data_IF_138234003956
#
_entry.id   IF_138234003956
#
_cell.length_a   1.000
_cell.length_b   1.000
_cell.length_c   1.000
_cell.angle_alpha   90.00
_cell.angle_beta   90.00
_cell.angle_gamma   90.00
#
_symmetry.space_group_name_H-M   'P 1'
#
loop_
_entity.id
_entity.type
_entity.pdbx_description
1 polymer ?
#
# COMPACT_ATOMS: atom_id res chain seq x y z
N UNK A 1 -3.52 -46.59 11.78
CA UNK A 1 -2.71 -47.01 13.31
C UNK A 1 -1.56 -46.01 13.45
N UNK A 2 -0.58 -45.07 12.40
CA UNK A 2 0.36 -44.14 12.91
C UNK A 2 0.11 -42.76 13.02
N UNK A 3 -0.95 -42.26 13.04
CA UNK A 3 -1.23 -41.13 13.05
C UNK A 3 -2.32 -40.96 14.33
N UNK A 4 -2.39 -41.84 15.89
CA UNK A 4 -2.54 -41.66 16.71
C UNK A 4 -2.16 -40.22 17.60
N UNK A 5 -2.81 -39.35 17.90
CA UNK A 5 -2.34 -37.99 18.89
C UNK A 5 -1.58 -38.39 19.44
N UNK A 6 -0.84 -39.29 20.42
CA UNK A 6 -0.27 -39.96 21.00
C UNK A 6 1.11 -40.16 20.77
N UNK A 7 1.15 -40.57 19.20
CA UNK A 7 2.40 -40.66 18.77
C UNK A 7 3.14 -39.62 17.94
N UNK A 8 2.14 -38.66 17.82
CA UNK A 8 2.52 -37.39 16.42
C UNK A 8 3.44 -36.78 16.85
N UNK A 9 3.88 -36.49 18.25
CA UNK A 9 5.13 -35.52 18.84
C UNK A 9 5.88 -35.88 18.66
N UNK A 10 6.24 -37.67 18.92
CA UNK A 10 7.85 -38.45 18.78
C UNK A 10 7.69 -38.71 17.14
N UNK A 11 6.86 -39.00 16.55
CA UNK A 11 7.15 -39.20 14.92
C UNK A 11 7.17 -37.82 14.36
N UNK A 12 7.33 -36.35 14.81
CA UNK A 12 7.38 -35.15 14.40
C UNK A 12 9.08 -34.83 14.76
N UNK A 13 9.21 -35.11 16.36
CA UNK A 13 10.79 -34.98 16.34
C UNK A 13 11.51 -35.70 15.96
N UNK A 14 11.44 -37.12 15.41
CA UNK A 14 12.15 -37.99 14.69
C UNK A 14 12.32 -36.85 13.03
N UNK A 15 11.14 -36.61 12.60
CA UNK A 15 11.11 -36.58 11.18
C UNK A 15 12.04 -35.42 11.25
N UNK A 16 12.21 -34.42 12.14
CA UNK A 16 12.67 -33.38 11.90
C UNK A 16 14.20 -33.62 12.16
N UNK A 17 14.38 -34.59 12.78
CA UNK A 17 16.32 -34.74 12.63
C UNK A 17 16.60 -35.41 11.50
N UNK A 18 15.35 -35.82 10.61
CA UNK A 18 15.50 -37.01 9.53
C UNK A 18 16.15 -35.68 7.63
N UNK A 19 16.84 -36.05 7.01
CA UNK A 19 17.08 -35.02 5.70
C UNK A 19 15.87 -35.27 4.96
N UNK A 20 15.28 -36.82 4.91
CA UNK A 20 14.20 -37.18 3.76
C UNK A 20 13.83 -37.80 4.96
N UNK A 21 12.70 -37.92 4.41
CA UNK A 21 11.50 -39.08 4.95
C UNK A 21 10.20 -39.43 3.93
N UNK A 22 10.57 -41.04 3.68
CA UNK A 22 9.36 -41.84 2.57
C UNK A 22 8.73 -42.49 3.09
N UNK A 23 7.14 -41.90 2.70
CA UNK A 23 6.13 -42.58 3.18
C UNK A 23 5.88 -43.23 1.83
N UNK A 24 5.31 -44.84 2.23
CA UNK A 24 5.47 -45.77 1.11
C UNK A 24 4.08 -46.55 1.42
N UNK A 25 3.06 -46.63 0.48
CA UNK A 25 1.80 -47.47 0.28
C UNK A 25 0.97 -46.63 1.19
N UNK A 26 0.77 -45.41 1.20
CA UNK A 26 -0.20 -44.12 1.53
C UNK A 26 -1.71 -44.03 0.84
N UNK A 27 -2.73 -44.43 1.60
CA UNK A 27 -3.67 -43.82 0.87
C UNK A 27 -4.03 -42.27 0.81
N UNK A 28 -4.95 -41.77 -0.03
CA UNK A 28 -5.20 -40.13 0.05
C UNK A 28 -5.36 -39.31 1.11
N UNK A 29 -6.20 -39.97 1.76
CA UNK A 29 -6.76 -39.32 3.08
C UNK A 29 -5.65 -39.28 4.23
N UNK A 30 -4.59 -40.53 4.01
CA UNK A 30 -3.34 -40.59 5.03
C UNK A 30 -2.37 -39.43 4.53
N UNK A 31 -2.09 -39.02 3.06
CA UNK A 31 -1.02 -38.14 2.46
C UNK A 31 -1.42 -36.69 3.29
N UNK A 32 -3.02 -37.02 3.02
CA UNK A 32 -3.76 -35.26 3.78
C UNK A 32 -3.65 -34.96 5.04
N UNK A 33 -3.81 -35.94 5.80
CA UNK A 33 -3.48 -36.14 7.34
C UNK A 33 -1.95 -35.91 7.59
N UNK A 34 -0.93 -36.25 6.97
CA UNK A 34 0.48 -35.98 7.41
C UNK A 34 0.85 -34.60 6.80
N UNK A 35 0.08 -33.95 5.65
CA UNK A 35 0.23 -32.41 5.71
C UNK A 35 -0.01 -32.03 6.42
N UNK A 36 -1.49 -32.03 7.25
CA UNK A 36 -2.01 -31.29 8.11
C UNK A 36 -0.97 -31.47 9.26
N UNK A 37 -0.62 -32.64 9.87
CA UNK A 37 -0.20 -32.89 11.22
C UNK A 37 1.31 -31.90 10.80
N UNK A 38 2.17 -31.55 9.81
CA UNK A 38 3.46 -31.16 9.79
C UNK A 38 2.84 -29.24 9.78
N UNK A 39 1.47 -28.81 9.11
CA UNK A 39 1.30 -27.88 9.02
C UNK A 39 0.22 -27.36 10.66
N UNK A 40 0.24 -28.50 11.12
CA UNK A 40 -0.59 -27.48 12.40
C UNK A 40 0.32 -27.46 13.85
N UNK A 41 1.27 -28.59 14.32
CA UNK A 41 2.17 -28.51 14.30
C UNK A 41 3.30 -28.03 14.59
N UNK A 42 4.28 -27.34 13.22
CA UNK A 42 4.80 -26.38 13.18
C UNK A 42 4.84 -25.00 12.41
N UNK A 43 4.11 -24.11 13.24
CA UNK A 43 3.45 -22.87 12.90
C UNK A 43 4.53 -22.40 12.21
N UNK A 44 6.06 -22.52 12.00
CA UNK A 44 7.32 -21.29 12.05
C UNK A 44 7.21 -21.73 10.32
N UNK A 45 7.10 -23.20 9.91
CA UNK A 45 7.32 -23.57 8.44
C UNK A 45 5.87 -23.37 7.53
N UNK A 46 6.42 -23.27 6.21
CA UNK A 46 5.41 -23.18 4.86
C UNK A 46 5.44 -24.39 4.57
N UNK A 47 4.20 -25.18 4.31
CA UNK A 47 4.35 -26.77 3.67
C UNK A 47 3.86 -26.42 2.37
N UNK A 48 4.76 -26.92 1.33
CA UNK A 48 4.23 -27.04 -0.10
C UNK A 48 3.88 -28.53 -0.83
N UNK A 49 2.96 -29.33 -0.66
CA UNK A 49 2.42 -30.51 -2.01
C UNK A 49 2.32 -30.02 -3.19
N UNK A 50 3.04 -31.19 -3.69
CA UNK A 50 3.02 -31.44 -5.53
C UNK A 50 2.13 -32.58 -5.76
N UNK A 51 1.53 -32.91 -6.77
CA UNK A 51 0.90 -34.10 -6.90
C UNK A 51 0.41 -33.31 -8.91
N UNK A 52 -0.04 -34.93 -9.30
CA UNK A 52 -0.62 -34.94 -10.77
C UNK A 52 -1.91 -35.91 -11.10
N UNK A 53 -2.19 -36.53 -10.12
CA UNK A 53 -3.35 -37.05 -9.78
C UNK A 53 -4.38 -37.31 -9.15
N UNK A 54 -5.72 -37.49 -9.09
CA UNK A 54 -6.50 -37.59 -8.33
C UNK A 54 -6.36 -37.59 -6.64
N UNK A 55 -5.63 -38.82 -6.67
CA UNK A 55 -5.37 -38.75 -5.39
C UNK A 55 -4.89 -38.12 -4.42
N UNK A 56 -3.75 -37.35 -5.64
CA UNK A 56 -2.96 -36.36 -4.40
C UNK A 56 -3.70 -34.79 -4.55
N UNK A 57 -4.69 -34.58 -4.82
CA UNK A 57 -6.00 -33.42 -4.72
C UNK A 57 -5.84 -33.03 -3.21
N UNK A 58 -6.30 -33.90 -2.30
CA UNK A 58 -6.66 -33.97 -0.88
C UNK A 58 -5.45 -33.43 -0.21
N UNK A 59 -4.50 -33.68 -0.93
CA UNK A 59 -2.77 -33.58 -0.20
C UNK A 59 -2.42 -32.12 -0.84
N UNK A 60 -2.91 -31.23 -1.64
CA UNK A 60 -2.13 -30.31 -2.63
C UNK A 60 -2.99 -28.97 -1.71
N UNK A 61 -4.51 -29.61 -1.73
CA UNK A 61 -5.75 -28.54 -0.95
C UNK A 61 -5.06 -28.41 0.95
N UNK A 62 -4.63 -28.89 1.37
CA UNK A 62 -4.58 -29.58 2.98
C UNK A 62 -3.04 -28.73 2.85
N UNK A 63 -2.33 -28.25 1.73
CA UNK A 63 -0.81 -27.34 2.17
C UNK A 63 -0.96 -26.07 2.21
N UNK A 64 0.30 -25.25 2.26
CA UNK A 64 -0.10 -23.83 2.08
C UNK A 64 0.19 -23.68 1.24
N UNK A 65 1.00 -24.03 0.03
CA UNK A 65 0.91 -24.00 -0.98
C UNK A 65 0.74 -25.13 -2.02
N UNK A 66 -0.21 -25.49 -2.97
CA UNK A 66 -0.52 -26.65 -4.21
C UNK A 66 0.05 -25.99 -4.99
N UNK A 67 0.67 -27.38 -5.62
CA UNK A 67 1.13 -27.08 -7.13
C UNK A 67 0.74 -28.56 -7.74
N UNK A 68 -0.18 -28.17 -8.91
CA UNK A 68 -0.30 -29.18 -9.96
C UNK A 68 0.30 -29.75 -10.97
N UNK A 69 1.03 -30.74 -11.21
CA UNK A 69 1.61 -31.22 -12.73
C UNK A 69 0.70 -31.48 -13.53
N UNK A 70 0.69 -30.59 -14.83
CA UNK A 70 -0.16 -31.44 -16.14
C UNK A 70 0.44 -32.51 -16.54
N UNK A 71 -0.13 -33.49 -16.13
CA UNK A 71 -0.09 -35.01 -16.72
C UNK A 71 -1.09 -35.50 -17.59
N UNK A 72 -0.79 -37.00 -18.21
CA UNK A 72 -1.24 -37.54 -18.72
C UNK A 72 -3.58 -37.69 -18.07
N UNK A 73 -3.24 -38.22 -16.76
CA UNK A 73 -3.78 -38.77 -15.87
C UNK A 73 -5.05 -38.02 -16.01
N UNK A 74 -4.92 -36.81 -16.07
CA UNK A 74 -6.16 -36.21 -16.02
C UNK A 74 -5.75 -34.54 -15.23
N UNK A 75 -6.60 -33.55 -15.38
CA UNK A 75 -6.32 -32.03 -15.09
C UNK A 75 -7.37 -31.81 -13.75
N UNK A 76 -7.23 -32.93 -12.84
CA UNK A 76 -8.02 -32.50 -11.24
C UNK A 76 -7.06 -32.09 -10.17
N UNK A 77 -5.55 -32.85 -9.93
CA UNK A 77 -4.72 -32.23 -9.73
C UNK A 77 -4.55 -30.54 -9.87
N UNK A 78 -4.39 -30.35 -10.75
CA UNK A 78 -4.17 -28.88 -11.70
C UNK A 78 -5.44 -27.98 -11.19
N UNK A 79 -6.75 -28.42 -11.59
CA UNK A 79 -7.70 -27.54 -10.90
C UNK A 79 -7.59 -27.22 -9.96
N UNK A 80 -7.30 -28.05 -8.74
CA UNK A 80 -7.13 -27.98 -7.62
C UNK A 80 -6.18 -27.95 -6.64
N UNK A 81 -5.06 -27.06 -7.70
CA UNK A 81 -3.73 -26.55 -7.18
C UNK A 81 -3.87 -24.98 -7.08
N UNK A 82 -2.91 -24.52 -6.40
CA UNK A 82 -3.01 -23.12 -6.25
C UNK A 82 -1.73 -22.59 -7.53
N UNK A 83 -0.95 -23.64 -8.13
CA UNK A 83 -0.47 -23.42 -9.37
C UNK A 83 -0.06 -24.73 -10.19
N UNK A 84 -0.59 -24.16 -11.51
CA UNK A 84 0.08 -25.25 -12.49
C UNK A 84 1.37 -25.25 -13.01
N UNK A 85 1.78 -26.42 -12.82
CA UNK A 85 3.17 -26.64 -14.02
C UNK A 85 3.22 -27.43 -14.97
N UNK A 86 3.56 -27.56 -16.37
CA UNK A 86 3.45 -28.69 -17.37
C UNK A 86 4.56 -29.66 -16.74
N UNK A 87 5.95 -29.54 -15.99
CA UNK A 87 6.80 -30.60 -15.57
C UNK A 87 7.60 -30.14 -14.30
N UNK A 88 8.18 -31.34 -13.33
CA UNK A 88 8.63 -30.96 -12.08
C UNK A 88 9.96 -29.68 -12.15
N UNK A 89 10.59 -29.77 -13.32
CA UNK A 89 11.82 -29.31 -13.52
C UNK A 89 11.76 -27.74 -13.87
N UNK A 90 10.25 -27.04 -14.22
CA UNK A 90 10.17 -25.88 -13.53
C UNK A 90 9.95 -25.34 -12.03
N UNK A 91 9.49 -26.21 -11.31
CA UNK A 91 9.47 -25.78 -9.56
C UNK A 91 10.65 -25.12 -9.40
N UNK A 92 11.89 -25.38 -9.73
CA UNK A 92 13.07 -24.47 -8.66
C UNK A 92 12.82 -23.33 -9.36
N UNK A 93 12.64 -23.33 -11.14
CA UNK A 93 12.33 -21.32 -10.72
C UNK A 93 10.77 -20.87 -10.49
N UNK A 94 10.11 -21.85 -10.25
CA UNK A 94 8.76 -21.38 -9.99
C UNK A 94 9.22 -20.60 -8.04
N UNK A 95 9.77 -21.68 -7.57
CA UNK A 95 10.30 -21.15 -6.03
C UNK A 95 11.72 -20.22 -5.72
N UNK A 96 12.70 -20.73 -6.89
CA UNK A 96 13.49 -20.15 -6.15
C UNK A 96 13.74 -17.85 -6.96
N UNK A 97 13.27 -18.37 -8.15
CA UNK A 97 13.07 -16.83 -9.06
C UNK A 97 11.95 -16.24 -8.49
N UNK A 98 10.31 -17.22 -8.48
CA UNK A 98 9.26 -16.14 -8.18
C UNK A 98 9.12 -16.25 -7.12
N UNK A 99 9.18 -16.69 -5.99
CA UNK A 99 8.89 -17.26 -5.14
C UNK A 99 9.41 -15.98 -4.13
N UNK A 100 11.03 -15.75 -4.05
CA UNK A 100 11.66 -15.07 -3.64
C UNK A 100 11.46 -13.80 -3.70
N UNK A 101 11.46 -13.55 -5.26
CA UNK A 101 10.77 -12.01 -5.60
C UNK A 101 9.33 -12.00 -4.78
N UNK A 102 8.16 -12.24 -5.17
CA UNK A 102 7.30 -11.95 -4.79
C UNK A 102 7.62 -11.61 -3.08
N UNK A 103 7.99 -12.70 -2.31
CA UNK A 103 8.33 -12.41 -1.12
C UNK A 103 9.07 -11.17 -0.76
N UNK A 104 10.01 -10.82 -1.59
CA UNK A 104 10.55 -9.13 -1.58
C UNK A 104 9.67 -8.12 -1.48
N UNK A 105 8.82 -8.42 -2.56
CA UNK A 105 7.92 -6.96 -3.42
C UNK A 105 7.48 -6.78 -2.26
N UNK A 106 6.37 -8.12 -1.86
CA UNK A 106 5.21 -8.04 -0.75
C UNK A 106 5.75 -7.67 0.39
N UNK A 107 7.14 -7.68 0.85
CA UNK A 107 7.60 -7.67 2.36
C UNK A 107 7.75 -5.82 2.16
N UNK A 108 8.19 -5.10 1.33
CA UNK A 108 8.63 -4.26 1.00
C UNK A 108 7.61 -3.22 0.89
N UNK A 109 6.19 -3.54 0.06
CA UNK A 109 4.99 -3.06 0.40
C UNK A 109 4.28 -2.96 1.37
N UNK A 110 4.16 -3.92 2.65
CA UNK A 110 3.57 -3.62 3.57
C UNK A 110 4.14 -2.63 4.28
N UNK A 111 5.62 -2.74 4.54
CA UNK A 111 6.42 -2.11 5.05
C UNK A 111 6.19 -0.59 4.99
N UNK A 112 6.34 -0.01 3.51
CA UNK A 112 6.15 1.10 2.91
C UNK A 112 4.70 1.87 3.12
N UNK A 113 3.86 0.88 2.90
CA UNK A 113 2.18 1.19 3.48
C UNK A 113 1.86 1.18 4.43
N UNK A 114 2.34 0.74 5.61
CA UNK A 114 2.51 0.91 7.11
C UNK A 114 2.81 2.60 7.08
N UNK A 115 4.29 3.08 6.93
CA UNK A 115 5.46 4.14 6.83
C UNK A 115 4.37 5.38 6.59
N UNK A 116 3.79 5.21 5.11
CA UNK A 116 3.36 6.45 3.96
C UNK A 116 1.87 6.41 5.24
N UNK A 117 0.98 5.63 5.63
CA UNK A 117 -0.22 5.67 6.26
C UNK A 117 0.06 6.64 7.71
N UNK A 118 0.75 6.31 8.32
CA UNK A 118 1.43 7.04 9.86
C UNK A 118 1.93 8.38 9.02
N UNK A 119 2.75 8.49 8.39
CA UNK A 119 3.53 10.09 8.41
C UNK A 119 2.39 10.78 7.61
N UNK A 120 1.61 10.89 6.92
CA UNK A 120 0.88 11.65 6.48
C UNK A 120 -0.35 12.27 7.75
N UNK A 121 -0.97 11.34 8.39
CA UNK A 121 -2.15 11.70 9.38
C UNK A 121 -1.23 12.26 10.51
N UNK A 122 0.12 11.71 10.84
CA UNK A 122 1.00 12.16 11.93
C UNK A 122 1.32 13.75 11.94
N UNK A 123 1.50 14.18 10.36
CA UNK A 123 2.09 15.17 10.42
C UNK A 123 0.74 16.53 10.82
N UNK A 124 -0.14 16.08 10.10
CA UNK A 124 -1.34 16.93 10.42
C UNK A 124 -2.08 17.05 11.70
N UNK A 125 -1.53 16.01 12.69
CA UNK A 125 -2.05 15.49 13.90
C UNK A 125 -1.07 16.68 14.93
N UNK A 126 0.17 16.80 14.57
CA UNK A 126 1.37 17.57 14.95
C UNK A 126 1.21 19.14 14.60
N UNK A 127 0.72 19.17 13.33
CA UNK A 127 0.32 20.59 13.32
C UNK A 127 -0.90 21.56 13.98
N UNK A 128 -2.17 20.21 14.13
CA UNK A 128 -2.62 20.93 14.93
C UNK A 128 -2.22 21.10 16.52
N UNK A 129 -1.45 20.49 17.19
CA UNK A 129 -0.73 21.06 18.27
C UNK A 129 -0.34 22.72 17.98
N UNK A 130 0.37 23.11 16.96
CA UNK A 130 0.83 24.22 16.86
C UNK A 130 -0.15 25.30 16.29
N UNK A 131 -1.26 24.48 15.87
CA UNK A 131 -2.54 25.84 15.84
C UNK A 131 -3.17 25.76 16.85
N UNK A 132 -3.23 25.15 17.94
CA UNK A 132 -3.72 25.17 18.98
C UNK A 132 -5.61 24.13 19.00
N UNK A 133 -5.24 23.24 18.09
CA UNK A 133 -6.26 22.77 17.97
C UNK A 133 -7.87 23.17 17.17
N UNK A 134 -7.34 24.42 16.57
CA UNK A 134 -8.55 25.52 16.06
C UNK A 134 -9.62 24.46 14.75
N UNK A 135 -8.81 23.47 14.23
CA UNK A 135 -9.34 22.44 13.19
C UNK A 135 -9.07 22.48 11.70
N UNK A 136 -7.72 24.02 11.71
CA UNK A 136 -7.82 24.36 10.72
C UNK A 136 -7.09 23.21 9.65
N UNK A 137 -7.59 22.73 8.67
CA UNK A 137 -6.59 21.71 8.08
C UNK A 137 -5.21 22.35 7.12
N UNK A 138 -4.09 21.72 7.10
CA UNK A 138 -2.92 22.67 6.29
C UNK A 138 -3.02 22.20 5.00
N UNK A 139 -2.94 20.93 4.41
CA UNK A 139 -3.03 20.02 3.79
C UNK A 139 -4.25 20.74 2.58
N UNK A 140 -4.06 20.78 1.16
CA UNK A 140 -5.20 20.95 0.47
C UNK A 140 -6.23 19.46 0.26
N UNK A 141 -7.61 19.59 0.59
CA UNK A 141 -8.21 18.85 0.80
C UNK A 141 -8.27 17.43 -0.50
N UNK A 142 -8.08 18.30 -1.80
CA UNK A 142 -8.01 17.13 -3.19
C UNK A 142 -6.67 16.43 -2.75
N UNK A 143 -5.73 17.44 -2.21
CA UNK A 143 -4.25 16.63 -2.44
C UNK A 143 -3.84 15.59 -1.05
N UNK A 144 -4.89 15.75 -0.31
CA UNK A 144 -4.39 14.66 0.78
C UNK A 144 -5.43 13.72 0.32
N UNK A 145 -6.47 13.34 -0.58
CA UNK A 145 -7.19 12.61 -1.47
C UNK A 145 -6.83 11.56 -2.29
N UNK A 146 -5.52 12.88 -2.99
CA UNK A 146 -4.99 11.74 -4.03
C UNK A 146 -3.50 11.31 -3.74
N UNK A 147 -2.97 11.91 -2.50
CA UNK A 147 -2.22 11.24 -1.51
C UNK A 147 -1.85 9.89 -1.79
N UNK A 148 -3.02 9.13 -1.31
CA UNK A 148 -2.94 7.57 -0.64
C UNK A 148 -3.32 7.22 -2.47
N UNK A 149 -3.60 7.70 -3.75
CA UNK A 149 -4.16 6.76 -4.90
C UNK A 149 -2.91 7.20 -5.81
N UNK A 150 -2.38 8.35 -5.94
CA UNK A 150 -1.56 8.98 -7.07
C UNK A 150 -0.62 8.73 -6.92
N UNK A 151 0.03 9.93 -5.49
CA UNK A 151 1.23 9.82 -5.15
C UNK A 151 2.30 9.39 -4.40
N UNK A 152 1.15 8.17 -3.72
CA UNK A 152 2.23 7.18 -2.98
C UNK A 152 1.81 6.27 -3.35
N UNK A 153 0.62 5.49 -3.86
CA UNK A 153 0.02 4.42 -4.58
C UNK A 153 0.49 3.99 -6.21
N UNK A 154 0.51 4.92 -6.67
CA UNK A 154 0.92 4.42 -8.35
C UNK A 154 2.55 3.99 -7.71
N UNK A 155 3.44 4.88 -7.66
CA UNK A 155 4.48 4.24 -7.16
C UNK A 155 4.97 3.19 -6.92
N UNK A 156 4.37 2.76 -5.56
CA UNK A 156 4.52 1.66 -4.55
C UNK A 156 3.70 0.43 -5.26
N UNK A 157 2.90 0.06 -6.25
CA UNK A 157 2.33 -0.48 -7.27
C UNK A 157 3.50 -1.33 -8.43
N UNK A 158 4.39 0.00 -8.75
CA UNK A 158 5.34 0.20 -9.32
C UNK A 158 6.27 -0.80 -9.14
N UNK A 159 6.90 -0.23 -8.13
CA UNK A 159 7.93 -1.21 -7.42
C UNK A 159 7.44 -2.73 -7.18
N UNK A 160 6.19 -2.29 -6.33
CA UNK A 160 5.74 -3.84 -6.34
C UNK A 160 5.58 -4.90 -7.04
N UNK A 161 5.43 -4.44 -8.51
CA UNK A 161 5.23 -5.61 -9.29
C UNK A 161 6.81 -5.78 -10.06
N UNK A 162 7.22 -4.24 -10.66
CA UNK A 162 8.45 -4.50 -11.45
C UNK A 162 9.60 -4.96 -10.74
N UNK A 163 9.81 -4.34 -9.20
CA UNK A 163 11.29 -4.71 -8.69
C UNK A 163 11.76 -6.18 -8.58
N UNK A 164 13.30 -5.98 -8.76
CA UNK A 164 13.99 -7.17 -8.78
C UNK A 164 15.18 -7.21 -8.37
N UNK A 165 15.16 -8.20 -6.97
CA UNK A 165 16.47 -7.54 -6.47
C UNK A 165 17.71 -8.06 -7.18
N UNK A 166 17.21 -9.53 -8.16
CA UNK A 166 18.64 -10.03 -8.42
C UNK A 166 18.00 -11.05 -10.15
N UNK A 167 18.93 -11.17 -11.08
CA UNK A 167 18.82 -11.64 -12.27
C UNK A 167 18.40 -12.38 -12.10
N UNK A 168 17.19 -13.12 -12.57
CA UNK A 168 16.85 -14.52 -12.93
C UNK A 168 18.02 -15.77 -12.52
N UNK A 169 18.90 -15.66 -13.35
CA UNK A 169 19.62 -16.42 -13.81
C UNK A 169 20.88 -16.84 -11.87
N UNK A 170 20.87 -15.92 -11.85
CA UNK A 170 22.28 -15.70 -10.01
C UNK A 170 20.79 -16.51 -9.09
N UNK A 171 19.58 -15.98 -9.45
CA UNK A 171 18.83 -16.91 -8.47
C UNK A 171 18.66 -18.30 -8.13
N UNK A 172 18.81 -19.04 -9.50
CA UNK A 172 19.03 -20.44 -10.01
C UNK A 172 20.46 -21.27 -9.57
N UNK A 173 21.50 -20.19 -9.61
CA UNK A 173 22.95 -20.55 -9.19
C UNK A 173 23.16 -20.90 -8.04
N UNK A 174 22.80 -19.89 -7.77
CA UNK A 174 23.16 -19.88 -5.74
C UNK A 174 21.61 -19.86 -5.03
N UNK A 175 21.16 -21.08 -4.55
CA UNK A 175 19.93 -21.63 -4.04
C UNK A 175 19.93 -20.88 -2.75
N UNK A 176 20.95 -21.01 -2.04
CA UNK A 176 21.42 -20.84 -1.08
C UNK A 176 20.49 -19.35 -0.65
N UNK A 177 20.30 -18.26 -1.37
CA UNK A 177 19.89 -17.04 -1.39
C UNK A 177 18.55 -17.53 -0.98
N UNK A 178 17.67 -18.23 -1.29
CA UNK A 178 16.34 -18.78 -1.19
C UNK A 178 15.94 -18.87 0.86
N UNK A 179 17.30 -19.22 1.39
CA UNK A 179 17.03 -19.21 2.82
C UNK A 179 16.32 -18.01 3.78
N UNK A 180 16.52 -16.63 3.21
CA UNK A 180 16.44 -15.84 3.74
C UNK A 180 14.70 -15.70 3.81
N UNK A 181 14.15 -16.30 2.60
CA UNK A 181 12.43 -16.04 2.94
C UNK A 181 11.82 -16.71 3.79
N UNK A 182 12.58 -18.13 4.50
CA UNK A 182 11.92 -19.21 5.38
C UNK A 182 12.40 -18.34 6.58
N UNK A 183 13.24 -17.77 6.92
CA UNK A 183 13.53 -17.49 7.99
C UNK A 183 13.03 -15.46 8.32
N UNK A 184 12.35 -15.34 7.66
CA UNK A 184 11.74 -14.27 7.61
C UNK A 184 12.33 -13.35 7.69
N UNK A 185 13.67 -13.10 7.11
CA UNK A 185 14.59 -12.02 7.18
C UNK A 185 14.15 -10.30 7.06
N UNK A 186 13.31 -10.58 5.78
CA UNK A 186 12.77 -9.16 4.94
C UNK A 186 11.82 -8.48 6.02
N UNK A 187 10.97 -9.56 6.41
CA UNK A 187 9.64 -8.94 6.99
C UNK A 187 9.47 -9.64 8.73
N UNK A 188 9.94 -9.53 9.23
CA UNK A 188 10.11 -9.38 11.52
C UNK A 188 9.68 -8.09 11.80
N UNK A 189 9.06 -8.18 12.96
CA UNK A 189 8.82 -7.42 13.78
C UNK A 189 9.66 -6.33 14.44
N UNK A 190 11.06 -6.32 14.38
CA UNK A 190 12.20 -5.79 14.54
C UNK A 190 12.55 -4.42 13.17
N UNK A 191 12.37 -5.19 12.03
CA UNK A 191 11.91 -4.86 10.83
C UNK A 191 11.23 -3.07 10.95
N UNK A 192 9.65 -3.90 10.92
CA UNK A 192 8.59 -2.94 11.12
C UNK A 192 8.25 -1.94 12.21
N UNK A 193 8.94 -2.38 13.60
CA UNK A 193 9.46 -0.94 14.29
C UNK A 193 10.39 -0.14 13.86
N UNK A 194 11.10 -0.68 13.20
CA UNK A 194 12.73 0.83 12.59
C UNK A 194 11.57 1.16 11.12
N UNK A 195 10.75 0.69 10.71
CA UNK A 195 9.96 1.35 9.83
C UNK A 195 9.19 2.47 10.26
N UNK A 196 8.60 1.82 11.01
CA UNK A 196 7.69 2.75 12.19
C UNK A 196 8.74 4.36 12.84
N UNK A 197 9.61 4.00 13.26
CA UNK A 197 10.39 4.89 14.09
C UNK A 197 11.21 5.93 13.11
N UNK A 198 11.54 5.22 11.65
CA UNK A 198 12.03 6.00 10.72
C UNK A 198 10.82 7.11 10.19
N UNK A 199 9.54 6.34 10.00
CA UNK A 199 8.29 8.02 10.17
C UNK A 199 8.31 8.98 11.12
N UNK A 200 8.44 8.48 12.51
CA UNK A 200 8.83 9.33 13.77
C UNK A 200 9.72 10.21 13.16
N UNK A 201 10.75 10.23 12.37
CA UNK A 201 11.85 11.03 12.27
C UNK A 201 11.45 11.96 11.15
N UNK A 202 11.48 11.60 10.54
CA UNK A 202 11.01 12.28 9.05
C UNK A 202 10.26 12.91 9.24
N UNK A 203 9.02 12.95 10.15
CA UNK A 203 7.37 13.92 11.11
C UNK A 203 8.61 14.21 11.49
N UNK A 204 9.74 14.32 12.66
CA UNK A 204 10.27 15.36 13.41
C UNK A 204 10.86 16.97 12.42
N UNK A 205 11.49 16.27 11.09
CA UNK A 205 11.98 16.96 10.23
C UNK A 205 10.67 17.77 9.71
N UNK A 206 10.04 17.03 9.18
CA UNK A 206 8.76 17.81 8.28
C UNK A 206 8.15 18.46 9.37
N UNK A 207 8.01 18.71 10.62
CA UNK A 207 7.69 19.45 11.48
C UNK A 207 8.60 20.26 12.36
N UNK A 208 10.04 20.42 11.62
CA UNK A 208 10.63 21.82 12.05
C UNK A 208 10.75 22.34 11.18
N UNK A 209 10.71 22.07 9.74
CA UNK A 209 10.58 22.79 8.57
C UNK A 209 9.02 23.58 9.36
N UNK A 210 7.91 22.97 9.01
CA UNK A 210 6.78 23.66 9.56
C UNK A 210 6.46 24.80 10.75
N UNK A 211 7.23 24.95 11.57
CA UNK A 211 7.30 25.45 13.12
C UNK A 211 8.38 26.61 12.18
N UNK A 212 9.42 26.88 11.44
CA UNK A 212 10.31 27.48 10.76
C UNK A 212 9.35 28.50 9.88
N UNK A 213 8.25 27.89 9.15
CA UNK A 213 7.33 28.59 8.21
C UNK A 213 6.54 29.14 8.91
N UNK A 214 5.61 29.05 9.88
CA UNK A 214 4.71 29.40 10.67
C UNK A 214 5.73 30.95 11.38
N UNK A 215 7.37 30.71 11.58
CA UNK A 215 7.41 32.31 12.52
C UNK A 215 8.10 33.01 11.47
N UNK A 216 7.62 32.41 10.00
CA UNK A 216 8.62 33.42 9.44
C UNK A 216 7.72 34.17 8.53
N UNK A 217 6.08 34.15 8.58
CA UNK A 217 4.70 34.66 7.99
C UNK A 217 4.20 35.26 9.53
N UNK A 218 4.46 36.06 9.85
CA UNK A 218 2.67 36.84 10.69
C UNK A 218 2.07 37.19 9.92
N UNK A 219 1.23 36.10 9.14
CA UNK A 219 -0.05 36.89 8.78
C UNK A 219 -0.92 36.17 8.93
N UNK A 220 -1.97 36.75 9.56
CA UNK A 220 -3.57 36.10 9.82
C UNK A 220 -3.74 34.71 9.07
N UNK A 221 -4.46 34.16 9.22
CA UNK A 221 -5.03 32.74 8.46
C UNK A 221 -5.90 33.35 7.36
N UNK A 222 -5.25 32.24 6.03
CA UNK A 222 -6.18 32.88 4.87
C UNK A 222 -5.26 33.67 3.37
N UNK A 223 -3.90 34.64 4.32
CA UNK A 223 -3.09 34.85 3.60
C UNK A 223 -1.89 34.46 2.43
N UNK A 224 -2.32 34.92 1.66
CA UNK A 224 -1.88 33.58 0.13
C UNK A 224 -0.53 33.36 0.14
N UNK A 225 0.65 33.64 1.09
CA UNK A 225 1.76 32.91 2.04
C UNK A 225 1.45 31.96 2.65
N UNK A 226 0.58 32.02 3.56
CA UNK A 226 0.56 30.39 4.50
C UNK A 226 -0.20 29.44 3.49
N UNK A 227 -0.72 29.48 2.29
CA UNK A 227 -1.60 28.48 1.43
C UNK A 227 -0.06 27.82 0.44
N UNK A 228 0.73 28.96 -0.03
CA UNK A 228 1.77 28.56 -0.67
C UNK A 228 3.14 28.06 0.07
N UNK A 229 2.89 27.89 1.13
CA UNK A 229 3.68 27.25 2.65
C UNK A 229 3.29 25.75 2.61
N UNK A 230 1.87 25.67 2.56
CA UNK A 230 1.07 24.59 2.70
C UNK A 230 1.48 23.65 2.04
N UNK A 231 1.43 23.93 0.54
CA UNK A 231 1.41 23.66 -0.95
C UNK A 231 3.50 22.88 -0.67
N UNK A 232 4.14 23.53 -0.35
CA UNK A 232 5.69 23.15 -0.27
C UNK A 232 5.59 22.30 0.52
N UNK A 233 4.88 21.79 1.79
CA UNK A 233 5.17 21.00 2.72
C UNK A 233 4.80 20.26 2.56
N UNK A 234 3.23 20.31 1.86
CA UNK A 234 2.67 18.63 1.25
C UNK A 234 3.87 18.16 0.41
N UNK A 235 4.21 19.30 -0.87
CA UNK A 235 4.85 18.32 -1.45
C UNK A 235 6.44 17.99 -1.18
N UNK A 236 6.76 18.62 -0.31
CA UNK A 236 7.97 17.87 0.38
C UNK A 236 7.66 16.24 1.05
N UNK A 237 6.56 16.30 1.96
CA UNK A 237 6.53 15.29 2.49
C UNK A 237 6.03 14.39 1.57
N UNK A 238 5.63 14.21 0.20
CA UNK A 238 5.54 13.54 -0.84
C UNK A 238 7.00 12.95 -1.25
N UNK A 239 7.39 14.15 -1.38
CA UNK A 239 9.22 13.96 -1.97
C UNK A 239 9.96 12.91 -0.74
N UNK A 240 9.83 12.90 0.24
CA UNK A 240 10.40 12.25 1.72
C UNK A 240 9.93 10.86 1.32
N UNK A 241 8.47 10.52 1.59
CA UNK A 241 8.40 9.28 1.08
C UNK A 241 8.65 8.62 0.11
N UNK A 242 8.16 9.03 -1.44
CA UNK A 242 9.01 8.55 -2.68
C UNK A 242 10.85 8.37 -2.33
N UNK A 243 11.54 9.13 -2.17
CA UNK A 243 12.60 8.93 -2.14
C UNK A 243 12.90 7.98 -0.77
N UNK A 244 12.18 7.67 -0.15
CA UNK A 244 12.56 6.24 0.85
C UNK A 244 12.03 5.53 -0.07
N UNK A 245 11.27 5.30 -0.65
CA UNK A 245 10.81 4.27 -1.57
C UNK A 245 11.82 3.48 -2.05
N UNK A 246 13.00 4.54 -2.70
CA UNK A 246 13.91 4.60 -3.68
C UNK A 246 15.39 4.14 -2.73
N UNK A 247 15.37 4.62 -2.28
CA UNK A 247 16.93 4.27 -1.33
C UNK A 247 17.25 3.01 -0.95
N UNK A 248 16.80 1.91 -1.16
CA UNK A 248 16.73 0.36 -1.30
C UNK A 248 16.88 -0.51 -2.66
N UNK A 249 17.94 0.39 -3.14
CA UNK A 249 19.20 0.22 -4.01
C UNK A 249 18.45 -1.32 -5.15
N UNK A 250 17.47 -1.19 -5.77
CA UNK A 250 17.29 -1.77 -6.80
C UNK A 250 17.60 -1.62 -8.41
N UNK A 251 18.50 -2.28 -8.49
CA UNK A 251 19.46 -2.13 -10.05
C UNK A 251 19.16 -1.47 -11.53
N UNK A 252 17.56 -1.43 -11.14
CA UNK A 252 16.83 -1.05 -12.47
C UNK A 252 15.50 0.11 -11.99
N UNK A 253 15.73 0.69 -10.61
CA UNK A 253 14.73 1.17 -9.69
C UNK A 253 14.48 2.83 -11.12
N UNK A 254 12.65 3.03 -11.72
CA UNK A 254 12.60 4.08 -12.31
C UNK A 254 12.41 5.39 -11.59
N UNK A 255 13.49 5.58 -11.10
CA UNK A 255 13.52 6.84 -10.30
C UNK A 255 13.43 8.30 -11.35
N UNK A 256 13.07 7.85 -12.32
CA UNK A 256 12.90 9.13 -13.27
C UNK A 256 11.16 9.14 -13.50
N UNK A 257 10.82 8.30 -13.11
CA UNK A 257 8.84 7.98 -13.08
C UNK A 257 8.21 8.28 -12.10
N UNK A 258 8.99 8.79 -10.56
CA UNK A 258 8.28 8.92 -9.58
C UNK A 258 8.18 10.66 -9.34
N UNK A 259 9.44 11.34 -9.88
CA UNK A 259 9.21 12.52 -9.92
C UNK A 259 8.41 13.28 -10.66
N UNK A 260 7.87 12.88 -11.91
CA UNK A 260 6.88 13.85 -12.75
C UNK A 260 5.86 13.92 -12.23
N UNK A 261 4.70 13.37 -10.88
CA UNK A 261 3.43 13.70 -10.97
C UNK A 261 3.96 15.04 -9.46
N UNK A 262 5.24 15.35 -9.48
CA UNK A 262 5.41 16.00 -8.64
C UNK A 262 5.34 17.98 -9.13
N UNK A 263 5.61 18.02 -10.59
CA UNK A 263 5.41 19.09 -11.10
C UNK A 263 4.52 19.41 -11.51
N UNK A 264 3.36 18.65 -11.75
CA UNK A 264 2.09 18.25 -12.38
C UNK A 264 1.52 18.78 -11.02
N UNK A 265 1.59 18.53 -9.90
CA UNK A 265 0.70 18.67 -8.55
C UNK A 265 0.83 20.72 -8.30
N UNK A 266 2.06 20.83 -8.48
CA UNK A 266 2.96 22.34 -8.08
C UNK A 266 1.57 23.02 -8.91
N UNK A 267 1.61 22.65 -10.31
CA UNK A 267 0.87 23.66 -11.49
C UNK A 267 -0.33 23.25 -11.35
N UNK A 268 -0.87 22.63 -10.96
CA UNK A 268 -2.83 22.39 -10.99
C UNK A 268 -3.07 22.91 -10.00
N UNK A 269 -2.56 22.64 -8.56
CA UNK A 269 -2.30 23.38 -7.08
C UNK A 269 -2.58 25.78 -7.38
N UNK A 270 -1.47 25.83 -8.26
CA UNK A 270 -0.99 27.13 -8.34
C UNK A 270 -2.36 27.51 -9.38
N UNK A 271 -2.65 26.83 -10.26
CA UNK A 271 -3.75 26.99 -11.38
C UNK A 271 -4.87 27.38 -10.53
N UNK A 272 -5.67 26.63 -9.91
CA UNK A 272 -6.74 26.26 -9.13
C UNK A 272 -6.74 27.53 -8.30
N UNK A 273 -5.78 27.94 -7.58
CA UNK A 273 -5.51 29.20 -6.45
C UNK A 273 -5.59 30.18 -7.18
N UNK A 274 -4.99 30.82 -8.10
CA UNK A 274 -4.68 31.50 -8.98
C UNK A 274 -5.97 31.78 -9.59
N UNK A 275 -6.81 30.92 -9.87
CA UNK A 275 -8.11 31.33 -10.53
C UNK A 275 -9.04 31.62 -9.32
N UNK A 276 -9.04 31.34 -8.13
CA UNK A 276 -9.63 31.71 -7.31
C UNK A 276 -9.61 33.30 -7.02
N UNK A 277 -8.41 33.93 -6.43
CA UNK A 277 -8.29 35.34 -6.35
C UNK A 277 -8.86 35.94 -7.18
N UNK A 278 -8.99 36.20 -8.47
CA UNK A 278 -9.24 36.98 -9.32
C UNK A 278 -10.87 36.87 -9.60
N UNK A 279 -11.16 36.17 -9.08
CA UNK A 279 -12.96 35.45 -8.92
C UNK A 279 -13.18 36.23 -7.30
N UNK A 280 -12.53 36.17 -6.10
CA UNK A 280 -13.16 36.86 -5.02
C UNK A 280 -13.42 38.08 -5.39
N UNK A 281 -11.85 38.66 -6.24
CA UNK A 281 -11.53 40.33 -6.13
C UNK A 281 -12.90 40.68 -7.22
N UNK A 282 -13.63 40.00 -8.12
CA UNK A 282 -14.35 40.68 -8.71
C UNK A 282 -15.30 40.90 -7.98
N UNK A 283 -16.16 39.99 -7.10
CA UNK A 283 -16.99 39.37 -6.26
C UNK A 283 -17.30 40.22 -5.04
N UNK A 284 -16.57 41.47 -4.65
CA UNK A 284 -15.83 42.25 -3.80
C UNK A 284 -15.70 41.67 -2.41
N UNK A 285 -15.34 40.55 -2.19
CA UNK A 285 -15.60 39.95 -1.22
C UNK A 285 -14.25 40.55 0.19
N UNK A 286 -14.17 40.64 0.93
CA UNK A 286 -13.60 41.52 1.70
C UNK A 286 -12.27 39.91 2.75
N UNK A 287 -11.20 40.44 2.46
CA UNK A 287 -10.07 39.47 2.99
C UNK A 287 -10.37 39.64 4.08
N UNK A 288 -9.93 38.12 4.47
CA UNK A 288 -9.55 37.47 5.80
C UNK A 288 -10.61 36.66 6.27
N UNK A 289 -11.87 36.21 5.65
CA UNK A 289 -12.98 35.57 5.75
C UNK A 289 -12.74 34.02 5.15
N UNK A 290 -12.90 32.90 5.75
CA UNK A 290 -13.09 31.53 5.80
C UNK A 290 -14.30 31.31 4.79
N UNK A 291 -14.76 31.43 3.88
CA UNK A 291 -15.65 30.95 2.60
C UNK A 291 -15.64 29.28 2.50
N UNK A 292 -16.56 29.00 2.68
CA UNK A 292 -17.13 27.42 2.60
C UNK A 292 -18.04 27.15 1.14
N UNK A 293 -17.34 26.54 0.31
CA UNK A 293 -17.82 26.57 -0.92
C UNK A 293 -19.39 25.18 -0.86
N UNK A 294 -20.24 25.42 -0.67
CA UNK A 294 -21.51 24.31 -0.97
C UNK A 294 -22.16 24.12 -2.07
N UNK A 295 -21.96 23.17 -2.34
CA UNK A 295 -22.64 22.51 -3.94
C UNK A 295 -24.24 22.07 -3.08
N UNK A 296 -25.19 22.92 -3.31
CA UNK A 296 -26.52 22.44 -3.46
C UNK A 296 -26.89 22.10 -4.45
N UNK A 297 -26.96 20.70 -4.64
CA UNK A 297 -28.22 19.75 -5.88
C UNK A 297 -29.16 20.17 -5.23
N UNK A 298 -29.77 20.73 -6.19
CA UNK A 298 -31.17 20.52 -5.97
C UNK A 298 -31.80 19.74 -7.32
N UNK A 299 -32.55 18.72 -5.91
CA UNK A 299 -33.36 17.57 -7.35
C UNK A 299 -34.91 18.03 -7.27
N UNK A 300 -34.57 18.22 -8.84
CA UNK A 300 -35.68 19.07 -9.44
C UNK A 300 -36.74 17.47 -9.87
N UNK A 301 -37.95 17.74 -9.56
CA UNK A 301 -39.22 16.32 -9.62
C UNK A 301 -39.40 16.37 -11.48
N UNK A 302 -39.15 15.14 -12.04
CA UNK A 302 -39.40 15.06 -13.36
C UNK A 302 -40.93 15.00 -13.74
N UNK A 303 -41.32 15.76 -14.15
CA UNK A 303 -42.86 15.79 -14.63
C UNK A 303 -43.07 17.35 -15.29
N UNK A 304 -42.85 17.44 -16.85
CA UNK A 304 -43.88 17.93 -17.95
C UNK A 304 -43.37 17.85 -18.88
N UNK A 305 -44.08 17.58 -20.43
CA UNK A 305 -43.25 17.64 -21.65
C UNK A 305 -43.39 18.89 -22.02
N UNK A 306 -42.81 19.86 -22.97
CA UNK A 306 -42.68 20.38 -24.01
C UNK A 306 -41.83 21.36 -24.52
N UNK A 307 -41.21 20.71 -25.60
CA UNK A 307 -40.32 21.35 -26.93
C UNK A 307 -39.62 22.73 -26.67
N UNK A 308 -38.32 22.51 -27.20
CA UNK A 308 -37.90 23.16 -27.88
C UNK A 308 -36.73 24.02 -27.31
N UNK A 309 -35.41 24.03 -27.66
CA UNK A 309 -34.32 24.95 -27.63
C UNK A 309 -33.05 24.72 -26.74
N UNK A 310 -32.13 24.42 -27.18
CA UNK A 310 -30.46 24.33 -26.70
C UNK A 310 -29.62 25.29 -25.67
N UNK A 311 -28.89 25.30 -24.81
CA UNK A 311 -28.11 25.60 -24.24
C UNK A 311 -28.35 25.80 -22.79
N UNK A 312 -26.90 25.90 -22.26
CA UNK A 312 -26.86 26.05 -20.54
C UNK A 312 -27.25 25.70 -19.52
N UNK A 313 -27.45 24.84 -19.01
CA UNK A 313 -28.11 24.78 -17.57
C UNK A 313 -27.08 25.32 -16.49
N UNK A 314 -27.28 26.53 -16.13
CA UNK A 314 -26.97 27.35 -15.16
C UNK A 314 -26.51 26.40 -13.84
N UNK A 315 -25.22 26.64 -13.38
CA UNK A 315 -24.87 26.21 -12.08
C UNK A 315 -24.89 27.81 -11.67
N UNK A 316 -25.85 28.09 -10.42
CA UNK A 316 -25.95 29.05 -9.43
C UNK A 316 -25.20 29.16 -8.02
N UNK A 317 -24.06 29.28 -8.26
CA UNK A 317 -23.25 29.58 -6.69
C UNK A 317 -23.93 30.49 -6.01
N UNK A 318 -24.09 30.13 -4.89
CA UNK A 318 -24.95 30.86 -3.49
C UNK A 318 -23.39 30.51 -2.18
N UNK A 319 -23.14 32.00 -2.10
CA UNK A 319 -22.35 32.27 -0.81
C UNK A 319 -22.58 32.79 0.07
N UNK A 320 -22.75 32.15 1.75
CA UNK A 320 -23.18 32.81 2.89
C UNK A 320 -22.38 33.00 3.77
N UNK A 321 -22.14 34.01 4.33
CA UNK A 321 -21.67 34.23 5.38
C UNK A 321 -22.31 33.63 6.98
N UNK A 322 -20.94 32.84 7.26
CA UNK A 322 -21.09 32.76 8.68
C UNK A 322 -21.01 33.57 9.71
N UNK A 323 -22.29 34.18 10.42
CA UNK A 323 -22.27 35.16 10.93
C UNK A 323 -21.28 35.20 12.74
N UNK A 324 -20.54 36.67 12.60
CA UNK A 324 -19.90 36.64 13.63
C UNK A 324 -21.15 37.10 14.84
N UNK A 325 -21.24 36.62 15.73
CA UNK A 325 -22.04 37.33 16.76
C UNK A 325 -20.99 38.47 17.57
N UNK A 326 -21.43 39.37 17.29
CA UNK A 326 -20.75 40.72 17.80
C UNK A 326 -21.95 40.78 19.41
N UNK A 327 -20.87 40.67 20.36
CA UNK A 327 -21.67 41.23 21.76
C UNK A 327 -21.07 42.40 21.34
N UNK A 328 -22.73 43.19 21.43
CA UNK A 328 -22.96 44.71 21.77
C UNK A 328 -23.65 44.88 23.35
N UNK A 329 -22.96 45.51 24.09
CA UNK A 329 -23.64 46.22 25.55
C UNK A 329 -24.81 45.51 26.10
#
# INVERSE_FOLDING_TARGET
>A
MALRPEIVPRLLSFARLSCAVICNSVSPAQKEDMVKLVRDNIISVRTLAIGDGADDVAMIQAAHVGVGISGQEGMQAVNSSDYAIAQFRVLGRLLLVHGRWNYIRISKLILYMFYKNITLPLALYWYGYLSGASGSTMYWEIGVQLYNIAFTGLPIVVVGVLDKDLPAPFSIEFPDLYRRGPDRFFFNMYTFFRWVAAAFYELMVIFVVMSYGCNAFDKAAGSESRVEFDMIAFSLTVLIVNIRLDDRGSMDSPGVFLMTPYIATFKVGYDEYGAFIPTAKRLGMPPGSTYRMRFSARSSNFNSVRSTQTSHSFFREQWETQGTNVVSL
#
